data_IF_071539057045
#
_entry.id   IF_071539057045
#
_cell.length_a   1.000
_cell.length_b   1.000
_cell.length_c   1.000
_cell.angle_alpha   90.00
_cell.angle_beta   90.00
_cell.angle_gamma   90.00
#
_symmetry.space_group_name_H-M   'P 1'
#
loop_
_entity.id
_entity.type
_entity.pdbx_description
1 polymer ?
#
# COMPACT_ATOMS: atom_id res chain seq x y z
N UNK A 1 -28.03 -72.19 34.47
CA UNK A 1 -27.05 -71.47 33.62
C UNK A 1 -27.62 -70.39 33.07
N UNK A 2 -27.02 -69.26 33.48
CA UNK A 2 -27.63 -67.83 33.28
C UNK A 2 -26.91 -67.11 32.14
N UNK A 3 -27.41 -66.85 31.30
CA UNK A 3 -27.09 -65.76 30.19
C UNK A 3 -27.02 -64.64 30.56
N UNK A 4 -26.00 -63.82 30.18
CA UNK A 4 -25.77 -62.50 30.35
C UNK A 4 -25.61 -61.78 29.37
N UNK A 5 -27.15 -61.16 28.86
CA UNK A 5 -26.60 -60.05 27.86
C UNK A 5 -26.11 -59.04 27.57
N UNK A 6 -25.15 -58.82 26.86
CA UNK A 6 -24.39 -57.93 26.24
C UNK A 6 -24.76 -57.09 25.54
N UNK A 7 -25.22 -55.48 26.24
CA UNK A 7 -25.39 -54.48 25.41
C UNK A 7 -24.35 -53.85 24.90
N UNK A 8 -24.31 -53.66 23.25
CA UNK A 8 -23.48 -52.74 23.07
C UNK A 8 -23.91 -51.82 22.62
N UNK A 9 -23.29 -50.41 23.38
CA UNK A 9 -23.92 -49.25 22.95
C UNK A 9 -23.16 -48.51 22.18
N UNK A 10 -23.64 -48.65 20.85
CA UNK A 10 -23.17 -47.68 19.60
C UNK A 10 -23.26 -46.25 19.99
N UNK A 11 -21.81 -45.59 20.21
CA UNK A 11 -21.70 -44.13 20.06
C UNK A 11 -21.33 -43.42 18.88
N UNK A 12 -22.61 -42.82 18.19
CA UNK A 12 -22.63 -42.38 16.93
C UNK A 12 -21.73 -41.04 17.21
N UNK A 13 -21.02 -40.79 16.91
CA UNK A 13 -19.87 -39.67 16.81
C UNK A 13 -20.25 -38.76 15.53
N UNK A 14 -21.46 -37.73 15.62
CA UNK A 14 -21.82 -36.56 14.99
C UNK A 14 -20.28 -35.96 14.76
N UNK A 15 -19.24 -36.00 13.57
CA UNK A 15 -18.75 -34.93 13.28
C UNK A 15 -19.17 -33.68 12.98
N UNK A 16 -19.53 -33.25 13.30
CA UNK A 16 -20.18 -31.19 12.83
C UNK A 16 -19.00 -30.67 12.15
N UNK A 17 -18.60 -30.96 10.29
CA UNK A 17 -18.12 -30.05 9.69
C UNK A 17 -18.28 -28.69 9.96
N UNK A 18 -17.59 -27.79 10.96
CA UNK A 18 -17.74 -26.19 10.76
C UNK A 18 -17.22 -25.66 9.32
N UNK A 19 -18.18 -26.10 8.81
CA UNK A 19 -17.11 -25.24 7.15
C UNK A 19 -17.17 -23.90 7.38
N UNK A 20 -15.98 -23.57 8.08
CA UNK A 20 -15.70 -22.05 8.36
C UNK A 20 -15.81 -20.87 7.06
N UNK A 21 -16.77 -20.47 6.56
CA UNK A 21 -16.85 -19.55 5.82
C UNK A 21 -15.98 -18.68 6.52
N UNK A 22 -15.09 -18.38 5.95
CA UNK A 22 -13.78 -16.83 5.99
C UNK A 22 -14.48 -15.32 5.41
N UNK A 23 -15.44 -15.06 6.54
CA UNK A 23 -16.06 -14.08 5.86
C UNK A 23 -14.66 -12.67 6.07
N UNK A 24 -14.82 -12.71 4.11
CA UNK A 24 -13.84 -11.70 3.85
C UNK A 24 -14.21 -10.47 4.36
N UNK A 25 -13.43 -9.94 5.47
CA UNK A 25 -13.45 -8.58 6.12
C UNK A 25 -13.42 -7.78 4.95
N UNK A 26 -15.11 -7.55 4.74
CA UNK A 26 -15.49 -6.42 3.69
C UNK A 26 -14.90 -5.12 3.72
N UNK A 27 -14.38 -4.62 3.05
CA UNK A 27 -13.41 -2.93 2.84
C UNK A 27 -14.76 -2.00 3.26
N UNK A 28 -14.46 -1.04 3.98
CA UNK A 28 -15.46 0.05 3.55
C UNK A 28 -15.31 0.29 2.35
N UNK A 29 -16.47 1.03 2.16
CA UNK A 29 -16.51 1.57 0.48
C UNK A 29 -16.37 2.83 0.42
N UNK A 30 -16.26 3.77 1.33
CA UNK A 30 -15.92 4.95 1.37
C UNK A 30 -14.97 5.22 2.65
N UNK A 31 -13.73 6.18 3.29
CA UNK A 31 -13.37 6.60 4.28
C UNK A 31 -12.23 7.72 3.86
N UNK A 32 -11.75 7.94 5.16
CA UNK A 32 -10.62 8.89 5.42
C UNK A 32 -9.63 8.24 5.68
N UNK A 33 -7.88 8.19 5.25
CA UNK A 33 -6.68 8.07 6.20
C UNK A 33 -5.65 8.93 6.63
N UNK A 34 -4.85 8.68 7.67
CA UNK A 34 -3.29 8.58 7.27
C UNK A 34 -2.64 8.24 7.73
N UNK A 35 -1.72 8.06 6.87
CA UNK A 35 -0.21 6.84 7.15
C UNK A 35 0.85 7.07 7.04
N UNK A 36 1.52 6.27 7.10
CA UNK A 36 3.37 6.12 6.92
C UNK A 36 3.50 5.63 5.72
N UNK A 37 4.22 5.59 4.93
CA UNK A 37 5.15 4.88 4.10
C UNK A 37 6.87 5.00 3.89
N UNK A 38 7.02 4.31 4.67
CA UNK A 38 8.44 3.97 4.89
C UNK A 38 9.17 3.19 3.69
N UNK A 39 10.10 3.46 3.20
CA UNK A 39 10.53 3.42 1.40
C UNK A 39 12.25 3.40 1.88
N UNK A 40 12.50 3.25 0.64
CA UNK A 40 13.73 2.31 -0.04
C UNK A 40 14.14 2.66 -1.01
N UNK A 41 14.96 3.83 -1.78
CA UNK A 41 14.93 4.13 -2.99
C UNK A 41 16.08 3.09 -4.10
N UNK A 42 15.75 2.84 -4.93
CA UNK A 42 16.73 1.91 -6.12
C UNK A 42 16.38 2.77 -7.36
N UNK A 43 17.58 2.73 -7.92
CA UNK A 43 17.49 3.36 -9.31
C UNK A 43 19.15 3.67 -10.51
N UNK A 44 18.30 4.45 -11.70
CA UNK A 44 19.72 4.92 -12.17
C UNK A 44 19.68 6.26 -12.28
N UNK A 45 20.90 7.22 -12.27
CA UNK A 45 20.61 8.23 -12.64
C UNK A 45 21.63 8.84 -13.62
N UNK A 46 21.42 9.55 -14.86
CA UNK A 46 22.05 9.90 -15.77
C UNK A 46 22.28 11.60 -15.67
N UNK A 47 23.75 11.79 -15.34
CA UNK A 47 24.21 13.08 -15.59
C UNK A 47 23.75 13.75 -16.74
N UNK A 48 23.14 15.37 -16.70
CA UNK A 48 22.66 15.75 -17.66
C UNK A 48 23.80 17.45 -17.55
N UNK A 49 24.82 17.47 -16.73
CA UNK A 49 25.55 18.36 -16.50
C UNK A 49 25.14 19.51 -15.50
N UNK A 50 26.47 20.35 -15.57
CA UNK A 50 26.19 20.95 -14.30
C UNK A 50 25.26 21.08 -13.23
N UNK A 51 25.83 20.12 -12.65
CA UNK A 51 24.73 19.11 -11.16
C UNK A 51 23.26 19.02 -11.65
N UNK A 52 22.51 18.96 -13.08
CA UNK A 52 21.49 18.42 -13.51
C UNK A 52 21.72 17.62 -13.66
N UNK A 53 20.70 16.46 -13.32
CA UNK A 53 20.31 14.82 -13.65
C UNK A 53 19.01 14.25 -14.15
N UNK A 54 19.01 13.61 -14.81
CA UNK A 54 17.76 12.28 -14.77
C UNK A 54 17.92 11.52 -14.12
N UNK A 55 16.80 11.11 -12.86
CA UNK A 55 16.41 9.50 -12.57
C UNK A 55 15.42 9.12 -12.56
N UNK A 56 15.86 7.56 -13.01
CA UNK A 56 14.30 6.50 -13.20
C UNK A 56 14.81 5.41 -12.28
N UNK A 57 13.78 5.46 -11.33
CA UNK A 57 13.70 3.94 -10.24
C UNK A 57 12.61 3.81 -9.71
N UNK A 58 13.20 3.52 -8.46
CA UNK A 58 11.49 2.88 -7.34
C UNK A 58 12.09 3.26 -6.36
N UNK A 59 10.75 3.87 -5.22
CA UNK A 59 10.62 3.66 -4.04
C UNK A 59 9.54 2.31 -3.78
N UNK A 60 10.50 1.57 -2.78
CA UNK A 60 9.79 0.25 -2.51
C UNK A 60 9.59 0.10 -0.80
N UNK A 61 8.82 -0.50 -0.39
CA UNK A 61 8.58 -0.57 1.01
C UNK A 61 7.11 -0.70 1.24
N UNK A 62 6.49 -0.58 2.99
CA UNK A 62 5.68 -0.62 3.30
C UNK A 62 4.77 0.70 3.90
N UNK A 63 3.40 0.59 3.87
CA UNK A 63 2.55 1.52 4.43
C UNK A 63 2.33 0.86 5.76
N UNK A 64 2.03 1.58 7.22
CA UNK A 64 1.07 1.75 8.10
C UNK A 64 -0.06 3.02 8.05
N UNK A 65 -1.03 2.71 8.48
CA UNK A 65 -2.08 3.06 8.85
C UNK A 65 -1.98 3.79 10.05
N UNK A 66 -1.97 4.90 10.35
CA UNK A 66 -1.99 5.88 11.95
C UNK A 66 -3.17 5.38 13.01
N UNK A 67 -4.38 4.70 11.86
CA UNK A 67 -4.78 3.98 12.85
C UNK A 67 -4.52 2.72 13.59
N UNK A 68 -3.25 2.22 13.23
CA UNK A 68 -3.00 0.74 13.43
C UNK A 68 -3.64 -0.34 13.16
N UNK A 69 -4.58 -0.10 11.90
CA UNK A 69 -5.59 -0.73 11.52
C UNK A 69 -6.44 -0.26 10.02
N UNK A 70 -6.96 -1.11 9.28
CA UNK A 70 -7.85 -0.58 8.71
C UNK A 70 -7.43 -0.17 6.89
N UNK A 71 -7.86 0.72 6.05
CA UNK A 71 -7.76 1.01 4.68
C UNK A 71 -5.86 0.87 4.55
N UNK A 72 -5.54 0.37 3.66
CA UNK A 72 -4.27 -0.30 3.63
C UNK A 72 -2.94 -0.33 4.36
N UNK A 73 -3.91 -0.76 5.96
CA UNK A 73 -2.54 -1.36 6.64
C UNK A 73 -2.37 -2.23 6.40
N UNK A 74 -0.74 -2.26 6.92
CA UNK A 74 0.41 -3.16 6.98
C UNK A 74 0.56 -4.11 4.91
N UNK A 75 0.47 -2.95 4.00
CA UNK A 75 0.80 -3.03 2.54
C UNK A 75 2.02 -2.74 1.99
N UNK A 76 2.33 -3.41 0.89
CA UNK A 76 3.63 -3.27 0.16
C UNK A 76 3.22 -2.58 -0.84
N UNK A 77 4.28 -1.39 -0.97
CA UNK A 77 4.13 -0.45 -2.23
C UNK A 77 5.62 -0.40 -2.72
N UNK A 78 5.21 -0.35 -3.78
CA UNK A 78 6.21 -0.39 -5.44
C UNK A 78 5.67 1.23 -6.02
N UNK A 79 6.49 2.19 -6.09
CA UNK A 79 6.12 3.46 -6.44
C UNK A 79 7.67 3.70 -7.37
N UNK A 80 7.16 3.00 -8.80
CA UNK A 80 8.20 3.21 -9.91
C UNK A 80 7.79 4.98 -10.31
N UNK A 81 9.18 5.81 -10.72
CA UNK A 81 8.95 6.88 -11.23
C UNK A 81 9.94 8.17 -11.64
N UNK A 82 9.62 8.62 -11.92
CA UNK A 82 11.25 9.37 -12.30
C UNK A 82 11.33 10.41 -11.76
N UNK A 83 12.69 11.48 -12.04
CA UNK A 83 12.83 12.41 -11.33
C UNK A 83 13.90 13.49 -12.36
N UNK A 84 13.85 14.53 -12.54
CA UNK A 84 14.63 15.73 -13.23
C UNK A 84 14.89 16.64 -12.25
N UNK A 85 16.26 17.06 -12.08
CA UNK A 85 16.86 17.65 -11.49
C UNK A 85 17.54 18.93 -12.22
N UNK A 86 16.69 20.07 -12.63
CA UNK A 86 17.05 20.90 -12.88
C UNK A 86 17.72 22.77 -12.13
N UNK A 87 18.95 23.30 -12.37
CA UNK A 87 19.33 24.21 -11.34
C UNK A 87 18.50 24.15 -10.05
N UNK A 88 18.85 23.10 -9.20
CA UNK A 88 18.98 23.12 -7.56
C UNK A 88 16.89 22.74 -7.45
N UNK A 89 15.90 22.70 -8.71
CA UNK A 89 14.88 22.32 -8.21
C UNK A 89 14.66 20.54 -9.19
N UNK A 90 14.14 19.97 -8.17
CA UNK A 90 13.64 18.20 -8.78
C UNK A 90 12.16 18.23 -9.01
N UNK A 91 12.20 17.59 -9.72
CA UNK A 91 10.73 17.61 -10.50
C UNK A 91 10.84 16.16 -10.59
N UNK A 92 9.86 15.60 -9.65
CA UNK A 92 9.19 14.52 -9.31
C UNK A 92 7.72 13.76 -9.99
N UNK A 93 7.76 12.62 -10.96
CA UNK A 93 6.35 12.01 -11.20
C UNK A 93 6.84 10.51 -11.07
N UNK A 94 5.41 9.40 -10.83
CA UNK A 94 5.10 8.60 -10.71
C UNK A 94 4.09 7.90 -10.37
N UNK A 95 3.81 6.16 -10.47
CA UNK A 95 2.93 5.79 -9.91
C UNK A 95 2.80 4.94 -8.73
N UNK A 96 2.11 4.51 -7.90
CA UNK A 96 2.26 3.63 -6.93
C UNK A 96 1.34 2.25 -7.19
N UNK A 97 2.38 1.16 -7.05
CA UNK A 97 1.11 -0.05 -6.76
C UNK A 97 1.25 -0.22 -5.33
N UNK A 98 0.11 -0.63 -4.74
CA UNK A 98 -0.14 -0.61 -3.10
C UNK A 98 -0.73 -1.92 -2.95
N UNK A 99 -0.15 -2.56 -2.95
CA UNK A 99 -0.69 -4.58 -2.55
C UNK A 99 -0.63 -4.73 -1.14
N UNK A 100 -2.15 -5.74 -0.77
CA UNK A 100 -2.41 -6.29 0.52
C UNK A 100 -2.04 -7.22 0.60
N UNK A 101 -2.54 -7.79 1.79
CA UNK A 101 -1.96 -9.46 2.20
C UNK A 101 -2.91 -10.22 1.52
N UNK A 102 -4.21 -10.00 0.99
CA UNK A 102 -4.71 -10.70 -0.32
C UNK A 102 -4.58 -10.97 -1.96
N UNK A 103 -3.24 -10.02 -1.72
CA UNK A 103 -2.57 -9.62 -3.15
C UNK A 103 -3.32 -8.90 -3.99
N UNK A 104 -4.52 -8.33 -3.71
CA UNK A 104 -5.34 -7.25 -4.42
C UNK A 104 -4.34 -5.94 -3.95
N UNK A 105 -4.47 -5.68 -5.57
CA UNK A 105 -3.36 -3.98 -5.37
C UNK A 105 -4.39 -2.82 -5.49
N UNK A 106 -4.04 -1.61 -5.23
CA UNK A 106 -4.86 -0.04 -5.66
C UNK A 106 -3.45 0.46 -6.20
N UNK A 107 -4.18 1.13 -7.33
CA UNK A 107 -2.79 1.97 -8.03
C UNK A 107 -3.46 3.40 -7.87
N UNK A 108 -1.91 4.26 -7.58
CA UNK A 108 -1.84 5.99 -7.77
C UNK A 108 -1.35 6.48 -8.73
N UNK A 109 -1.53 7.86 -9.48
CA UNK A 109 -0.44 8.65 -9.58
C UNK A 109 -0.49 9.72 -8.78
N UNK A 110 0.87 10.33 -8.69
CA UNK A 110 1.60 11.12 -8.19
C UNK A 110 2.60 12.17 -8.67
N UNK A 111 2.70 13.41 -8.23
CA UNK A 111 3.52 14.32 -8.53
C UNK A 111 4.08 15.24 -7.20
N UNK A 112 5.08 15.64 -7.64
CA UNK A 112 5.88 17.00 -6.80
C UNK A 112 6.77 17.60 -7.63
N UNK A 113 7.03 19.00 -6.66
CA UNK A 113 8.54 19.52 -7.11
C UNK A 113 9.48 19.83 -5.86
N UNK A 114 10.29 20.47 -5.50
CA UNK A 114 10.80 20.71 -4.51
C UNK A 114 12.65 21.41 -4.89
N UNK A 115 12.75 21.67 -3.93
CA UNK A 115 14.53 22.53 -4.27
C UNK A 115 15.09 20.99 -3.70
N UNK A 116 16.21 20.64 -4.13
CA UNK A 116 17.17 19.63 -3.94
C UNK A 116 17.41 19.37 -2.16
N UNK A 117 17.00 18.42 -1.45
CA UNK A 117 17.30 17.85 -0.67
C UNK A 117 15.92 18.44 0.42
N UNK A 118 15.04 18.94 -0.15
CA UNK A 118 13.98 19.46 0.90
C UNK A 118 12.82 18.47 0.95
N UNK A 119 11.74 18.53 2.13
CA UNK A 119 10.76 17.43 1.44
C UNK A 119 9.96 17.91 0.61
N UNK A 120 9.37 17.10 -0.21
CA UNK A 120 7.87 16.96 -1.35
C UNK A 120 6.91 16.96 -0.87
N UNK A 121 6.17 18.08 -0.83
CA UNK A 121 4.40 17.92 -1.28
C UNK A 121 3.74 17.50 -2.57
N UNK A 122 2.94 17.06 -2.62
CA UNK A 122 2.46 16.79 -3.78
C UNK A 122 0.96 16.43 -3.83
N UNK A 123 0.32 16.26 -4.82
CA UNK A 123 -1.15 15.49 -4.80
C UNK A 123 -0.49 13.89 -5.03
N UNK A 124 -2.27 13.55 -4.65
CA UNK A 124 -1.96 11.75 -5.50
C UNK A 124 -3.26 11.61 -5.07
N UNK A 125 -3.74 10.66 -6.63
CA UNK A 125 -4.80 10.23 -6.97
C UNK A 125 -4.89 8.99 -7.22
N UNK A 126 -5.81 7.86 -6.62
CA UNK A 126 -6.26 7.03 -7.20
C UNK A 126 -6.64 6.90 -8.17
N UNK A 127 -6.06 5.90 -9.40
CA UNK A 127 -6.89 5.45 -10.33
C UNK A 127 -7.41 4.28 -11.11
N UNK A 128 -7.52 3.41 -10.10
CA UNK A 128 -7.48 1.89 -10.48
C UNK A 128 -7.52 1.17 -9.28
N UNK A 129 -7.77 -0.55 -9.37
CA UNK A 129 -7.18 -1.21 -8.43
C UNK A 129 -8.09 -2.61 -9.15
N UNK A 130 -7.21 -3.52 -8.59
CA UNK A 130 -7.62 -5.18 -8.65
C UNK A 130 -8.40 -5.43 -7.50
N UNK A 131 -9.38 -6.37 -7.22
CA UNK A 131 -10.00 -7.25 -6.09
C UNK A 131 -10.82 -6.17 -5.53
N UNK A 132 -10.78 -6.26 -4.45
CA UNK A 132 -11.57 -5.20 -3.43
C UNK A 132 -11.39 -4.00 -3.96
N UNK A 133 -10.30 -3.77 -4.33
CA UNK A 133 -9.70 -1.93 -5.11
C UNK A 133 -10.62 -1.98 -6.38
N UNK A 134 -10.98 -2.69 -6.82
CA UNK A 134 -11.42 -2.83 -8.44
C UNK A 134 -12.79 -0.99 -8.66
N UNK A 135 -12.04 -0.38 -9.46
CA UNK A 135 -12.42 1.07 -9.34
C UNK A 135 -12.60 1.96 -8.21
N UNK A 136 -11.47 1.66 -7.31
CA UNK A 136 -11.29 2.67 -6.28
C UNK A 136 -10.92 4.04 -7.00
N UNK A 137 -11.31 5.14 -6.55
CA UNK A 137 -10.96 6.67 -6.75
C UNK A 137 -10.71 7.09 -6.07
N UNK A 138 -10.29 8.48 -5.52
CA UNK A 138 -10.27 9.61 -4.73
C UNK A 138 -9.14 10.51 -4.22
N UNK A 139 -8.75 11.44 -3.70
CA UNK A 139 -7.94 12.37 -3.63
C UNK A 139 -7.08 12.33 -2.62
N UNK A 140 -5.71 12.22 -2.39
CA UNK A 140 -5.05 12.87 -1.57
C UNK A 140 -3.49 13.81 -1.55
N UNK A 141 -3.08 13.44 -0.21
CA UNK A 141 -1.91 14.29 -0.84
C UNK A 141 -0.67 13.74 0.02
N UNK A 142 0.56 13.86 -0.06
CA UNK A 142 1.82 12.95 0.68
C UNK A 142 2.99 14.55 1.11
N UNK A 143 3.42 14.12 2.12
CA UNK A 143 4.48 14.93 1.97
C UNK A 143 5.80 14.05 2.61
N UNK A 144 6.89 14.06 1.61
CA UNK A 144 7.60 12.55 1.38
C UNK A 144 8.97 13.33 1.67
N UNK A 145 9.96 12.68 1.88
CA UNK A 145 11.60 13.41 1.96
C UNK A 145 12.59 11.64 2.30
N UNK A 146 13.63 12.10 2.02
CA UNK A 146 15.13 11.32 2.59
C UNK A 146 14.94 11.37 3.92
N UNK A 147 15.45 10.40 4.25
CA UNK A 147 16.32 10.53 5.75
C UNK A 147 17.84 10.69 5.67
N UNK A 148 18.47 11.71 6.40
CA UNK A 148 19.68 11.57 6.29
C UNK A 148 20.05 11.88 4.74
N UNK A 149 21.78 11.03 4.21
CA UNK A 149 22.26 10.86 2.91
C UNK A 149 21.88 9.77 2.29
N UNK A 150 21.05 9.21 3.01
CA UNK A 150 21.03 7.75 2.46
C UNK A 150 19.72 7.59 1.43
N UNK A 151 19.51 6.25 0.79
CA UNK A 151 18.18 6.19 0.02
C UNK A 151 16.87 6.14 0.27
N UNK A 152 16.79 6.17 2.08
CA UNK A 152 16.22 5.50 2.49
C UNK A 152 15.08 6.90 2.95
N UNK A 153 13.93 6.85 3.14
CA UNK A 153 12.64 8.13 3.58
C UNK A 153 11.34 7.54 3.37
N UNK A 154 10.92 8.37 3.95
CA UNK A 154 9.29 8.06 4.48
C UNK A 154 8.75 8.88 3.94
N UNK A 155 7.36 9.15 3.69
CA UNK A 155 6.09 9.95 3.47
C UNK A 155 4.84 9.61 4.27
N UNK A 156 4.55 10.92 4.69
CA UNK A 156 2.92 10.76 5.42
C UNK A 156 2.10 11.11 4.10
N UNK A 157 0.79 10.06 4.42
CA UNK A 157 0.16 10.05 3.31
C UNK A 157 -1.43 10.42 4.21
N UNK A 158 -2.24 11.45 3.47
CA UNK A 158 -3.38 11.92 4.41
C UNK A 158 -4.63 11.70 3.18
N UNK A 159 -5.96 11.29 2.76
CA UNK A 159 -6.52 11.89 1.62
C UNK A 159 -7.93 11.00 2.62
N UNK A 160 -8.42 10.54 1.16
CA UNK A 160 -9.96 9.54 1.09
C UNK A 160 -9.93 8.84 0.05
N UNK A 161 -10.79 7.48 0.28
CA UNK A 161 -10.74 6.63 -0.70
C UNK A 161 -12.56 6.43 -1.14
N UNK A 162 -12.81 6.34 -2.14
CA UNK A 162 -14.15 5.33 -2.65
C UNK A 162 -14.17 4.66 -3.81
N UNK A 163 -14.66 3.71 -3.01
CA UNK A 163 -14.97 2.28 -3.76
C UNK A 163 -16.04 2.27 -4.69
N UNK A 164 -16.29 2.02 -6.14
CA UNK A 164 -17.77 1.64 -6.76
C UNK A 164 -19.13 1.07 -5.74
N UNK A 165 -20.34 1.41 -6.04
CA UNK A 165 -21.33 0.81 -4.92
C UNK A 165 -21.55 -0.85 -5.48
#
# INVERSE_FOLDING_TARGET
MKTRAVWMAVFTFAVALFLGASAEAQIAKQGTYTGWFGWHSFGQATDLGKGNLYWVGEFSGAFANSAGSGFLHNTAIRCPGATVVIDGRAYYKGNCIVTDQDADSAFLVWDCDARVGARCDGPMEWVGGTGKYKGIRGKHTFNGGFVGAGPEGYSVWKGEWKLPE
#
